data_IF_964898127093
#
_entry.id   IF_964898127093
#
_cell.length_a   1.000
_cell.length_b   1.000
_cell.length_c   1.000
_cell.angle_alpha   90.00
_cell.angle_beta   90.00
_cell.angle_gamma   90.00
#
_symmetry.space_group_name_H-M   'P 1'
#
loop_
_entity.id
_entity.type
_entity.pdbx_description
1 polymer ?
#
# COMPACT_ATOMS: atom_id res chain seq x y z
N UNK A 1 -11.78 -13.68 21.96
CA UNK A 1 -11.28 -14.86 20.76
C UNK A 1 -10.73 -13.86 19.44
N UNK A 2 -9.46 -13.26 19.77
CA UNK A 2 -9.34 -11.78 19.19
C UNK A 2 -8.27 -12.57 17.81
N UNK A 3 -8.00 -14.02 17.80
CA UNK A 3 -6.78 -14.28 16.77
C UNK A 3 -7.52 -14.54 15.25
N UNK A 4 -8.28 -14.73 15.31
CA UNK A 4 -9.01 -14.93 13.99
C UNK A 4 -9.49 -13.98 13.48
N UNK A 5 -9.82 -12.84 14.60
CA UNK A 5 -9.89 -11.65 13.35
C UNK A 5 -8.82 -10.98 13.03
N UNK A 6 -7.81 -11.27 13.72
CA UNK A 6 -6.31 -10.85 13.31
C UNK A 6 -5.74 -11.65 11.63
N UNK A 7 -5.92 -13.04 11.36
CA UNK A 7 -5.50 -13.96 10.32
C UNK A 7 -6.77 -13.45 9.77
N UNK A 8 -7.77 -13.36 9.57
CA UNK A 8 -8.68 -12.73 8.97
C UNK A 8 -8.62 -11.02 8.40
N UNK A 9 -8.00 -10.42 9.04
CA UNK A 9 -7.91 -9.19 8.53
C UNK A 9 -6.60 -9.27 7.79
N UNK A 10 -5.25 -9.83 8.05
CA UNK A 10 -4.24 -9.90 7.35
C UNK A 10 -4.49 -10.26 5.89
N UNK A 11 -5.54 -11.71 5.75
CA UNK A 11 -5.67 -12.04 4.79
C UNK A 11 -6.64 -11.18 3.58
N UNK A 12 -7.35 -10.04 4.13
CA UNK A 12 -8.14 -8.93 3.70
C UNK A 12 -6.94 -8.01 3.13
N UNK A 13 -6.41 -7.60 3.87
CA UNK A 13 -5.28 -6.58 3.79
C UNK A 13 -4.52 -6.74 2.72
N UNK A 14 -4.03 -8.33 2.52
CA UNK A 14 -2.95 -9.03 1.65
C UNK A 14 -3.49 -9.08 0.34
N UNK A 15 -5.05 -9.21 0.49
CA UNK A 15 -5.47 -9.42 -0.77
C UNK A 15 -5.71 -7.61 -1.65
N UNK A 16 -5.76 -6.99 -1.18
CA UNK A 16 -5.25 -5.39 -1.30
C UNK A 16 -4.24 -4.60 -1.41
N UNK A 17 -2.91 -5.52 -1.64
CA UNK A 17 -1.53 -5.60 -1.67
C UNK A 17 -1.70 -4.25 -3.05
N UNK A 18 -2.18 -4.62 -3.94
CA UNK A 18 -2.12 -4.30 -5.39
C UNK A 18 -2.79 -3.12 -5.34
N UNK A 19 -3.95 -2.35 -4.69
CA UNK A 19 -5.09 -1.81 -4.81
C UNK A 19 -4.54 -0.65 -3.43
N UNK A 20 -3.69 0.37 -3.76
CA UNK A 20 -3.36 1.74 -2.95
C UNK A 20 -4.29 2.44 -2.34
N UNK A 21 -4.95 2.62 -3.06
CA UNK A 21 -6.54 3.35 -2.84
C UNK A 21 -6.96 2.77 -1.35
N UNK A 22 -7.22 1.22 -1.97
CA UNK A 22 -7.93 0.74 -0.68
C UNK A 22 -7.08 0.37 0.65
N UNK A 23 -5.85 0.28 0.34
CA UNK A 23 -4.76 0.25 1.48
C UNK A 23 -4.87 1.52 2.28
N UNK A 24 -4.72 2.79 1.39
CA UNK A 24 -4.93 4.07 1.85
C UNK A 24 -5.90 4.28 3.03
N UNK A 25 -7.59 4.20 2.46
CA UNK A 25 -8.92 3.92 3.01
C UNK A 25 -8.82 2.81 4.43
N UNK A 26 -7.86 1.72 4.22
CA UNK A 26 -8.23 1.08 5.14
C UNK A 26 -7.00 1.62 6.44
N UNK A 27 -6.03 2.08 6.02
CA UNK A 27 -5.36 2.69 7.47
C UNK A 27 -6.18 4.05 7.99
N UNK A 28 -6.54 3.99 7.58
CA UNK A 28 -7.69 5.48 8.73
C UNK A 28 -8.95 4.20 9.54
N UNK A 29 -9.64 3.44 8.91
CA UNK A 29 -10.66 2.93 9.94
C UNK A 29 -10.10 2.14 11.48
N UNK A 30 -9.34 1.86 11.71
CA UNK A 30 -9.19 1.77 12.99
C UNK A 30 -7.24 1.29 13.27
N UNK A 31 -7.02 1.27 14.26
CA UNK A 31 -5.69 1.16 14.76
C UNK A 31 -4.88 -0.17 14.22
N UNK A 32 -6.15 -1.23 14.29
CA UNK A 32 -5.31 -2.51 14.25
C UNK A 32 -5.41 -2.17 12.42
N UNK A 33 -6.27 -2.01 11.63
CA UNK A 33 -5.63 -2.09 10.46
C UNK A 33 -4.86 -1.50 9.85
N UNK A 34 -4.75 0.08 10.57
CA UNK A 34 -3.33 1.16 10.16
C UNK A 34 -2.25 0.14 10.18
N UNK A 35 -1.75 -0.81 11.44
CA UNK A 35 -0.58 -0.89 12.00
C UNK A 35 -0.34 -2.23 10.76
N UNK A 36 -1.47 -3.02 10.05
CA UNK A 36 -1.45 -4.10 9.34
C UNK A 36 -0.97 -3.49 7.48
N UNK A 37 -1.71 -2.13 7.27
CA UNK A 37 -1.96 -1.84 6.19
C UNK A 37 -0.39 -1.03 6.28
N UNK A 38 0.24 -0.26 7.08
CA UNK A 38 1.44 0.15 7.38
C UNK A 38 2.47 -0.33 6.88
N UNK A 39 2.24 -1.78 7.49
CA UNK A 39 3.56 -2.96 6.82
C UNK A 39 3.53 -3.52 5.69
N UNK A 40 2.36 -3.24 4.92
CA UNK A 40 2.32 -3.52 3.13
C UNK A 40 3.05 -2.44 2.61
N UNK A 41 2.18 -1.60 2.84
CA UNK A 41 2.46 0.12 2.36
C UNK A 41 4.10 0.18 2.44
N UNK A 42 4.83 -0.18 3.47
CA UNK A 42 6.56 -0.10 3.59
C UNK A 42 7.35 -0.98 3.09
N UNK A 43 6.68 -2.36 2.89
CA UNK A 43 7.55 -3.25 2.12
C UNK A 43 7.21 -3.29 0.50
N UNK A 44 6.29 -2.67 -0.04
CA UNK A 44 5.68 -2.29 -1.51
C UNK A 44 7.01 -1.01 -1.83
N UNK A 45 7.20 0.08 -1.23
CA UNK A 45 8.12 1.07 -1.22
C UNK A 45 9.24 0.91 -1.02
N UNK A 46 9.99 -0.30 -0.47
CA UNK A 46 11.31 -0.93 -0.64
C UNK A 46 11.35 -1.43 -2.06
N UNK A 47 10.82 -1.98 -2.38
CA UNK A 47 10.99 -2.62 -3.96
C UNK A 47 10.75 -1.57 -4.96
N UNK A 48 10.25 -0.76 -4.96
CA UNK A 48 10.26 0.50 -5.97
C UNK A 48 11.67 0.84 -6.13
N UNK A 49 12.36 1.14 -5.18
CA UNK A 49 13.66 1.27 -5.30
C UNK A 49 14.68 0.87 -6.19
N UNK A 50 14.31 -0.51 -6.87
CA UNK A 50 15.15 -1.31 -8.17
C UNK A 50 15.04 -0.28 -8.97
N UNK A 51 14.34 -0.05 -9.45
CA UNK A 51 14.21 0.15 -11.46
C UNK A 51 14.38 1.13 -11.63
N UNK A 52 15.92 1.91 -11.23
CA UNK A 52 16.61 2.72 -12.61
C UNK A 52 16.47 2.38 -13.91
N UNK A 53 15.47 2.84 -14.26
CA UNK A 53 15.25 3.01 -15.83
C UNK A 53 14.82 4.36 -16.45
N UNK A 54 15.89 4.56 -17.00
CA UNK A 54 15.91 6.30 -17.66
C UNK A 54 14.87 6.17 -18.87
N UNK A 55 13.95 6.47 -18.20
CA UNK A 55 12.95 7.19 -19.77
C UNK A 55 12.02 8.05 -19.37
N UNK A 56 12.51 9.73 -19.56
CA UNK A 56 11.41 10.83 -19.65
C UNK A 56 10.81 10.39 -20.67
N UNK A 57 9.06 9.80 -20.47
CA UNK A 57 8.03 9.93 -21.76
C UNK A 57 7.10 11.51 -21.48
N UNK A 58 7.00 12.15 -22.08
CA UNK A 58 6.51 13.58 -21.87
C UNK A 58 5.48 13.49 -21.95
N UNK A 59 4.39 12.32 -22.20
CA UNK A 59 2.91 12.17 -22.27
C UNK A 59 2.20 11.57 -21.15
N UNK A 60 2.24 12.63 -19.99
CA UNK A 60 1.62 12.65 -18.93
C UNK A 60 -0.10 12.84 -18.81
N UNK A 61 -0.59 11.33 -18.83
CA UNK A 61 -1.96 11.67 -18.77
C UNK A 61 -1.93 11.01 -17.07
N UNK A 62 -1.93 11.90 -16.01
CA UNK A 62 -2.01 11.73 -14.82
C UNK A 62 -2.20 10.75 -14.63
N UNK A 63 -0.27 10.23 -14.04
CA UNK A 63 0.29 9.09 -13.28
C UNK A 63 0.04 9.76 -11.74
N UNK A 64 -1.15 9.33 -10.86
CA UNK A 64 -0.99 10.12 -9.49
C UNK A 64 0.01 8.41 -9.08
N UNK A 65 0.86 8.72 -9.10
CA UNK A 65 1.89 7.21 -8.99
C UNK A 65 3.09 8.11 -8.31
N UNK A 66 2.98 9.68 -7.90
CA UNK A 66 3.94 10.22 -7.32
C UNK A 66 4.28 10.78 -6.14
N UNK A 67 2.80 10.50 -5.12
CA UNK A 67 2.39 10.95 -4.02
C UNK A 67 2.93 9.92 -3.09
N UNK A 68 3.56 8.86 -3.18
CA UNK A 68 3.56 7.06 -3.13
C UNK A 68 3.85 6.58 -1.85
N UNK A 69 4.86 7.07 -0.98
CA UNK A 69 5.18 6.79 0.08
C UNK A 69 4.98 7.53 1.37
N UNK A 70 4.45 8.26 1.43
CA UNK A 70 4.26 10.08 2.29
C UNK A 70 2.70 9.18 3.28
N UNK A 71 3.26 8.66 4.62
CA UNK A 71 2.49 8.05 5.38
C UNK A 71 2.40 9.51 6.32
#
# INVERSE_FOLDING_TARGET
>A
MPQLLADCLDEVIEYLNDDKYSLHSCSLVNRLWCKVTVGILWRDCNNYNGESDSSYDENNSYSDDDERCDL
#
